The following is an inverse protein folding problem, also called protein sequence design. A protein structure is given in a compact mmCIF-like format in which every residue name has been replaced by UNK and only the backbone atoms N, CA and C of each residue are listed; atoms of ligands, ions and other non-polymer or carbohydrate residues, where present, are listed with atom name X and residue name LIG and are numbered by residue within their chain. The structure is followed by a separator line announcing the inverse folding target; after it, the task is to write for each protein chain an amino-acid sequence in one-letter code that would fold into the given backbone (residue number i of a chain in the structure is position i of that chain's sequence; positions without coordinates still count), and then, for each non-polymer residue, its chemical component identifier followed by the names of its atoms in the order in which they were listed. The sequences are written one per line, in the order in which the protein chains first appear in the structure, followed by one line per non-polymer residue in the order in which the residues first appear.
data_IF_253747208543
#
_entry.id   IF_253747208543
#
_cell.length_a   1.000
_cell.length_b   1.000
_cell.length_c   1.000
_cell.angle_alpha   90.00
_cell.angle_beta   90.00
_cell.angle_gamma   90.00
#
_symmetry.space_group_name_H-M   'P 1'
#
loop_
_entity.id
_entity.type
_entity.pdbx_description
1 polymer ?
#
# COMPACT_ATOMS: atom_id res chain seq x y z
N UNK A 1 -19.37 7.69 -19.82
CA UNK A 1 -18.01 6.83 -19.80
C UNK A 1 -17.12 6.26 -19.12
N UNK A 2 -17.34 5.05 -19.78
CA UNK A 2 -16.57 3.98 -18.86
C UNK A 2 -14.56 4.25 -19.09
N UNK A 3 -14.43 4.44 -17.36
CA UNK A 3 -12.89 4.19 -17.06
C UNK A 3 -12.60 2.82 -16.89
N UNK A 4 -11.85 2.61 -17.89
CA UNK A 4 -11.21 1.23 -18.05
C UNK A 4 -9.96 0.87 -17.00
N UNK A 5 -9.27 0.05 -16.38
CA UNK A 5 -8.11 -0.32 -15.73
C UNK A 5 -6.92 0.71 -16.31
N UNK A 6 -6.93 0.40 -17.86
CA UNK A 6 -5.93 0.90 -18.52
C UNK A 6 -6.00 2.26 -18.45
N UNK A 7 -7.05 3.21 -18.15
CA UNK A 7 -6.95 5.18 -17.61
C UNK A 7 -6.04 4.74 -16.33
N UNK A 8 -5.87 3.88 -15.17
CA UNK A 8 -5.38 4.27 -14.05
C UNK A 8 -3.76 4.53 -14.60
N UNK A 9 -3.11 6.20 -14.16
CA UNK A 9 -2.02 6.22 -14.44
C UNK A 9 -0.94 6.05 -13.06
N UNK A 10 -1.71 6.28 -11.65
CA UNK A 10 -0.75 5.50 -10.63
C UNK A 10 -1.38 5.02 -9.79
N UNK A 11 -1.42 4.13 -8.47
CA UNK A 11 -1.43 3.78 -7.17
C UNK A 11 -1.57 4.15 -5.73
N UNK A 12 -2.46 4.51 -5.17
CA UNK A 12 -2.39 5.22 -3.83
C UNK A 12 -2.82 3.95 -2.58
N UNK A 13 -2.14 3.54 -1.57
CA UNK A 13 -2.07 2.60 -1.02
C UNK A 13 -1.67 2.67 0.35
N UNK A 14 -2.92 3.01 1.12
CA UNK A 14 -2.43 3.05 2.82
C UNK A 14 -1.43 1.82 3.50
N UNK A 15 -0.54 2.06 4.18
CA UNK A 15 0.13 1.26 4.83
C UNK A 15 -0.08 0.94 5.62
N UNK A 16 -0.86 1.51 6.58
CA UNK A 16 -1.56 1.69 8.22
C UNK A 16 -1.27 3.04 8.61
N UNK A 17 -1.21 2.95 10.23
CA UNK A 17 -2.13 1.88 11.08
C UNK A 17 -3.30 1.45 10.72
N UNK A 18 -3.34 -0.03 11.15
CA UNK A 18 -5.19 -0.61 10.99
C UNK A 18 -4.49 -2.03 10.88
N UNK A 19 -6.26 -2.53 10.53
CA UNK A 19 -6.08 -3.87 10.56
C UNK A 19 -5.18 -4.96 9.65
N UNK A 20 -4.20 -5.81 10.18
CA UNK A 20 -3.78 -6.57 9.53
C UNK A 20 -3.86 -7.13 8.83
N UNK A 21 -5.00 -7.87 8.89
CA UNK A 21 -5.32 -8.77 7.26
C UNK A 21 -5.35 -7.92 6.09
N UNK A 22 -6.35 -6.66 6.84
CA UNK A 22 -6.71 -5.54 5.79
C UNK A 22 -5.69 -5.14 5.00
N UNK A 23 -4.50 -4.75 5.90
CA UNK A 23 -3.26 -3.90 4.92
C UNK A 23 -2.59 -5.11 4.47
N UNK A 24 -2.19 -6.71 5.07
CA UNK A 24 -1.69 -7.33 3.89
C UNK A 24 -2.76 -7.69 2.51
N UNK A 25 -3.94 -8.02 2.44
CA UNK A 25 -4.37 -8.06 1.50
C UNK A 25 -4.80 -6.58 0.70
N UNK A 26 -4.66 -5.44 1.08
CA UNK A 26 -4.70 -4.43 0.26
C UNK A 26 -2.89 -3.83 -0.26
N UNK A 27 -2.51 -4.36 0.36
CA UNK A 27 -0.70 -4.08 0.00
C UNK A 27 -0.65 -5.53 -1.29
N UNK A 28 -1.15 -6.57 -1.08
CA UNK A 28 -0.72 -7.99 -2.04
C UNK A 28 -1.40 -7.18 -3.26
N UNK A 29 -2.51 -6.63 -3.37
CA UNK A 29 -2.88 -6.22 -4.05
C UNK A 29 -2.61 -4.62 -5.22
N UNK A 30 -2.11 -4.00 -4.42
CA UNK A 30 -1.55 -3.19 -4.52
C UNK A 30 -0.03 -3.48 -5.77
N UNK A 31 0.69 -4.25 -5.09
CA UNK A 31 1.57 -5.15 -5.76
C UNK A 31 1.29 -5.56 -6.91
N UNK A 32 0.17 -6.51 -6.91
CA UNK A 32 0.06 -7.10 -8.32
C UNK A 32 -0.51 -6.18 -9.29
N UNK A 33 -1.41 -5.17 -9.00
CA UNK A 33 -1.67 -4.44 -9.75
C UNK A 33 -0.70 -3.16 -10.86
N UNK A 34 0.24 -2.98 -9.57
CA UNK A 34 1.37 -2.63 -10.07
C UNK A 34 2.19 -2.60 -10.73
N UNK A 35 1.92 -4.05 -10.65
CA UNK A 35 3.26 -5.22 -11.37
C UNK A 35 2.70 -5.34 -12.97
N UNK A 36 1.01 -5.64 -13.09
CA UNK A 36 0.52 -6.01 -14.36
C UNK A 36 -0.15 -4.65 -14.66
N UNK A 37 -0.23 -3.21 -14.58
CA UNK A 37 -0.30 -2.15 -15.02
C UNK A 37 0.85 -1.29 -15.86
N UNK A 38 2.19 -1.87 -14.85
CA UNK A 38 2.81 -0.82 -14.83
C UNK A 38 3.07 0.69 -14.53
N UNK A 39 2.38 0.42 -13.69
CA UNK A 39 2.42 1.90 -12.91
C UNK A 39 2.77 2.21 -11.34
N UNK A 40 3.16 3.46 -11.47
CA UNK A 40 3.75 4.14 -10.12
C UNK A 40 2.45 3.77 -8.88
N UNK A 41 3.33 2.68 -7.68
CA UNK A 41 2.73 2.75 -6.30
C UNK A 41 3.32 3.55 -5.71
N UNK A 42 2.06 4.40 -4.82
CA UNK A 42 2.80 5.18 -3.47
C UNK A 42 1.94 4.69 -2.50
N UNK A 43 2.69 4.63 -1.30
CA UNK A 43 2.42 4.59 0.05
C UNK A 43 1.97 5.72 0.34
N UNK A 44 1.25 5.81 1.52
CA UNK A 44 0.73 6.51 2.14
C UNK A 44 0.38 6.46 3.95
N UNK A 45 1.01 7.17 4.99
CA UNK A 45 0.40 6.53 6.20
C UNK A 45 -0.81 7.33 6.64
N UNK A 46 -1.48 5.93 7.13
CA UNK A 46 -2.89 6.58 7.24
C UNK A 46 -2.98 7.71 8.26
N UNK A 47 -4.49 8.57 7.99
CA UNK A 47 -4.52 9.83 8.58
C UNK A 47 -5.78 10.01 7.62
N UNK A 48 -6.11 11.94 7.48
CA UNK A 48 -6.77 12.15 7.12
C UNK A 48 -6.51 12.35 4.91
N UNK A 49 -7.68 12.78 4.47
CA UNK A 49 -7.94 13.07 3.43
C UNK A 49 -6.76 14.04 2.86
N UNK A 50 -6.60 14.96 3.39
CA UNK A 50 -5.48 16.18 3.49
C UNK A 50 -4.38 15.71 3.63
N UNK A 51 -3.62 15.01 4.67
CA UNK A 51 -2.41 14.49 4.78
C UNK A 51 -2.17 13.37 3.61
N UNK A 52 -3.04 12.41 2.86
CA UNK A 52 -3.29 11.80 1.72
C UNK A 52 -2.15 12.54 0.82
N UNK A 53 -2.74 13.55 0.21
CA UNK A 53 -2.44 14.61 -0.41
C UNK A 53 -1.13 15.10 -0.65
N UNK A 54 -1.05 15.74 0.87
CA UNK A 54 0.40 16.26 0.84
C UNK A 54 1.25 15.25 0.69
N UNK A 55 1.04 13.84 1.41
CA UNK A 55 2.48 12.66 1.04
C UNK A 55 2.48 12.06 -0.31
N UNK A 56 0.89 12.39 -0.89
CA UNK A 56 1.57 12.18 -2.68
C UNK A 56 2.35 12.97 -3.50
N UNK A 57 1.73 14.29 -3.35
CA UNK A 57 2.70 15.49 -3.77
C UNK A 57 4.47 15.07 -3.70
N UNK A 58 4.66 14.82 -2.40
CA UNK A 58 6.01 14.90 -1.90
C UNK A 58 6.61 13.58 -1.78
N UNK A 59 6.24 12.47 -2.55
CA UNK A 59 6.82 11.29 -2.83
C UNK A 59 6.91 11.06 -3.68
N UNK A 60 8.51 9.96 -4.02
CA UNK A 60 9.03 9.62 -4.93
C UNK A 60 8.28 7.93 -5.36
N UNK A 61 7.88 7.37 -6.28
CA UNK A 61 7.33 5.79 -6.32
C UNK A 61 7.89 4.92 -6.00
N UNK A 62 7.20 4.14 -5.11
CA UNK A 62 7.93 3.02 -4.24
C UNK A 62 8.54 2.15 -5.11
N UNK A 63 9.65 1.68 -4.83
CA UNK A 63 11.03 0.96 -5.37
C UNK A 63 10.03 -0.80 -6.14
N UNK A 64 9.90 -1.11 -7.43
CA UNK A 64 9.35 -2.15 -8.06
C UNK A 64 9.88 -3.28 -7.63
N UNK A 65 11.13 -3.82 -6.83
CA UNK A 65 11.67 -4.84 -6.80
C UNK A 65 11.35 -4.22 -4.82
N UNK A 66 10.79 -3.71 -4.06
CA UNK A 66 11.08 -3.86 -2.43
C UNK A 66 9.71 -4.16 -1.59
N UNK A 67 10.17 -4.92 -0.73
CA UNK A 67 8.53 -5.59 -0.02
C UNK A 67 7.86 -4.29 0.61
N UNK A 68 6.55 -4.76 -0.05
CA UNK A 68 5.53 -3.54 0.74
C UNK A 68 5.25 -4.11 2.34
N UNK A 69 6.16 -3.36 3.19
CA UNK A 69 5.32 -3.63 4.62
C UNK A 69 4.60 -3.01 5.40
N UNK A 70 3.78 -3.05 5.62
CA UNK A 70 2.25 -2.92 6.51
C UNK A 70 2.95 -2.22 7.37
N UNK A 71 2.43 -1.13 8.15
CA UNK A 71 2.78 -0.79 9.55
C UNK A 71 1.30 -1.16 10.52
N UNK A 72 1.44 -2.37 11.32
CA UNK A 72 0.74 -2.90 12.32
C UNK A 72 1.08 -1.67 13.70
N UNK A 73 -0.24 -1.52 14.43
CA UNK A 73 -0.51 -0.84 15.86
C UNK A 73 0.21 -2.16 16.73
N UNK A 74 0.08 -2.92 16.52
CA UNK A 74 0.70 -4.46 17.16
C UNK A 74 1.15 -5.28 16.64
N UNK A 75 2.69 -5.93 17.23
CA UNK A 75 3.47 -6.63 16.37
C UNK A 75 2.49 -7.93 15.91
N UNK A 76 1.88 -8.85 15.09
CA UNK A 76 1.56 -9.58 14.53
C UNK A 76 1.80 -11.19 15.71
N UNK A 77 0.84 -11.46 16.57
CA UNK A 77 1.28 -12.58 17.55
C UNK A 77 1.98 -13.83 16.65
N UNK A 78 3.00 -13.25 16.02
CA UNK A 78 3.84 -14.61 15.92
C UNK A 78 3.77 -16.00 16.94
N UNK A 79 3.35 -16.67 17.28
CA UNK A 79 3.40 -17.69 18.32
C UNK A 79 5.00 -18.50 18.11
N UNK A 80 5.66 -17.64 18.84
CA UNK A 80 6.88 -18.33 18.60
C UNK A 80 7.13 -19.98 19.25
N UNK A 81 7.09 -20.48 18.27
CA UNK A 81 7.05 -22.35 18.72
C UNK A 81 8.09 -22.28 19.98
N UNK A 82 7.25 -22.61 21.42
CA UNK A 82 8.49 -22.84 22.33
C UNK A 82 9.90 -23.75 21.68
N UNK A 83 10.78 -23.37 22.27
CA UNK A 83 11.95 -23.82 22.44
C UNK A 83 11.93 -24.79 23.34
#
# INVERSE_FOLDING_TARGET
HGETLSSIEALFVVRGPGSASALRSGLAHAATLRFVLDIPLFLVEGGDVPAWREAIRARTPTPLHGFLTPLYERLPNITQKGM
#
